data_IF_506825027373
#
_entry.id   IF_506825027373
#
_cell.length_a   1.000
_cell.length_b   1.000
_cell.length_c   1.000
_cell.angle_alpha   90.00
_cell.angle_beta   90.00
_cell.angle_gamma   90.00
#
_symmetry.space_group_name_H-M   'P 1'
#
loop_
_entity.id
_entity.type
_entity.pdbx_description
1 polymer ?
#
# COMPACT_ATOMS: atom_id res chain seq x y z
N UNK A 1 -3.07 -4.89 -3.38
CA UNK A 1 -1.78 -5.50 -2.91
C UNK A 1 -1.49 -6.15 -1.88
N UNK A 2 -0.75 -7.04 -1.56
CA UNK A 2 -0.49 -8.01 -0.28
C UNK A 2 -0.02 -7.30 0.56
N UNK A 3 -0.68 -6.33 1.17
CA UNK A 3 -0.58 -5.61 2.45
C UNK A 3 -0.30 -5.84 3.88
N UNK A 4 -1.36 -6.97 4.03
CA UNK A 4 -1.83 -7.45 5.50
C UNK A 4 -0.75 -7.72 6.17
N UNK A 5 -0.03 -6.93 7.42
CA UNK A 5 0.22 -6.93 8.73
C UNK A 5 0.05 -8.67 8.63
N UNK A 6 -0.19 -9.27 8.71
CA UNK A 6 -0.14 -10.47 8.99
C UNK A 6 0.47 -11.83 8.09
N UNK A 7 0.55 -11.26 6.61
CA UNK A 7 1.47 -12.11 6.31
C UNK A 7 2.98 -11.97 6.32
N UNK A 8 2.96 -11.22 6.96
CA UNK A 8 4.73 -11.21 7.63
C UNK A 8 5.21 -12.48 8.79
N UNK A 9 3.74 -12.96 9.06
CA UNK A 9 3.79 -13.97 9.86
C UNK A 9 3.26 -15.50 9.45
N UNK A 10 3.35 -15.82 8.69
CA UNK A 10 2.62 -17.04 8.03
C UNK A 10 3.67 -17.65 7.94
N UNK A 11 3.46 -19.34 8.31
CA UNK A 11 4.37 -20.49 8.12
C UNK A 11 4.38 -20.67 6.64
N UNK A 12 5.36 -20.16 5.78
CA UNK A 12 5.36 -19.86 3.90
C UNK A 12 6.61 -20.53 3.58
N UNK A 13 7.46 -20.90 4.88
CA UNK A 13 8.79 -21.52 4.28
C UNK A 13 9.49 -20.61 3.49
N UNK A 14 9.36 -19.56 3.76
CA UNK A 14 10.20 -18.23 2.81
C UNK A 14 9.69 -17.77 1.52
N UNK A 15 8.51 -18.67 0.90
CA UNK A 15 7.78 -18.05 -0.12
C UNK A 15 7.44 -16.69 -0.28
N UNK A 16 7.01 -16.37 1.02
CA UNK A 16 6.38 -15.26 0.67
C UNK A 16 7.10 -13.83 0.84
N UNK A 17 6.96 -13.18 -0.46
CA UNK A 17 8.14 -11.79 -0.55
C UNK A 17 7.05 -10.82 -1.37
N UNK A 18 6.93 -9.72 -0.59
CA UNK A 18 6.54 -8.53 -1.37
C UNK A 18 7.68 -6.80 -1.28
N UNK A 19 6.91 -6.63 -2.32
CA UNK A 19 7.94 -5.21 -2.74
C UNK A 19 6.86 -4.02 -2.02
N UNK A 20 5.70 -4.11 -1.64
CA UNK A 20 4.90 -3.27 -0.99
C UNK A 20 5.19 -2.98 0.43
N UNK A 21 5.25 -2.07 0.83
CA UNK A 21 5.41 -2.07 2.47
C UNK A 21 4.42 -3.10 2.68
N UNK A 22 4.16 -3.20 4.65
CA UNK A 22 3.47 -3.67 5.17
C UNK A 22 2.49 -2.53 5.70
N UNK A 23 1.19 -3.19 5.81
CA UNK A 23 0.00 -1.97 6.93
C UNK A 23 0.82 -1.66 8.22
N UNK A 24 1.48 -2.68 8.43
CA UNK A 24 1.97 -2.02 10.17
C UNK A 24 2.97 -1.05 10.16
N UNK A 25 3.20 -1.09 9.13
CA UNK A 25 3.99 0.78 8.95
C UNK A 25 2.53 1.68 8.26
N UNK A 26 2.03 1.15 7.44
CA UNK A 26 0.87 2.15 6.45
C UNK A 26 -0.31 2.80 7.55
N UNK A 27 -0.47 2.07 8.97
CA UNK A 27 -1.75 2.55 9.21
C UNK A 27 -0.88 3.09 10.78
N UNK A 28 0.56 2.95 11.31
CA UNK A 28 0.73 4.27 12.12
C UNK A 28 1.05 5.53 11.23
N UNK A 29 1.49 5.69 10.05
CA UNK A 29 1.83 6.99 9.41
C UNK A 29 0.52 7.30 8.76
N UNK A 30 -0.64 6.67 8.77
CA UNK A 30 -1.79 7.42 8.45
C UNK A 30 -3.03 8.02 10.40
N UNK A 31 -2.28 7.29 11.26
CA UNK A 31 -2.92 7.74 12.42
C UNK A 31 -1.93 8.68 13.03
N UNK A 32 -0.88 8.96 12.50
CA UNK A 32 -0.03 10.24 12.56
C UNK A 32 -0.04 10.99 11.72
N UNK A 33 -0.47 10.96 10.89
CA UNK A 33 -1.26 11.99 9.46
C UNK A 33 -2.65 12.92 10.32
N UNK A 34 -3.22 11.85 10.28
CA UNK A 34 -4.76 12.27 10.82
C UNK A 34 -4.44 12.86 12.00
N UNK A 35 -4.09 12.73 13.39
CA UNK A 35 -3.35 13.64 14.64
C UNK A 35 -2.86 14.79 14.31
N UNK A 36 -2.05 15.08 12.76
CA UNK A 36 -1.34 16.34 12.86
C UNK A 36 -2.17 17.35 11.80
N UNK A 37 -3.37 16.48 11.26
CA UNK A 37 -4.23 17.40 10.43
C UNK A 37 -5.53 17.93 11.96
N UNK A 38 -5.14 17.27 13.45
CA UNK A 38 -6.31 17.78 14.28
C UNK A 38 -7.57 16.97 14.21
N UNK A 39 -7.63 15.52 13.44
CA UNK A 39 -7.94 15.03 14.13
C UNK A 39 -8.44 14.18 15.56
N UNK A 40 -8.99 14.70 16.11
CA UNK A 40 -9.21 13.61 17.72
C UNK A 40 -9.95 12.49 17.80
N UNK A 41 -10.83 12.91 17.22
CA UNK A 41 -12.54 11.55 17.38
C UNK A 41 -12.73 11.23 15.86
N UNK A 42 -12.67 10.02 15.80
CA UNK A 42 -12.71 9.03 14.36
C UNK A 42 -13.32 7.94 14.48
N UNK A 43 -14.71 8.03 13.62
CA UNK A 43 -15.08 6.49 13.44
C UNK A 43 -14.40 5.83 12.35
N UNK A 44 -14.23 4.78 12.46
CA UNK A 44 -13.31 3.67 11.33
C UNK A 44 -14.52 2.73 10.82
N UNK A 45 -14.33 2.57 9.38
CA UNK A 45 -15.19 1.40 8.57
C UNK A 45 -14.14 1.19 7.62
N UNK A 46 -14.21 -0.50 7.41
CA UNK A 46 -13.39 -1.43 6.88
C UNK A 46 -14.05 -2.59 5.94
N UNK A 47 -13.25 -2.80 4.98
CA UNK A 47 -13.54 -3.93 4.19
C UNK A 47 -13.54 -5.34 4.71
N UNK A 48 -14.46 -6.15 4.66
CA UNK A 48 -14.41 -7.26 5.45
C UNK A 48 -13.45 -8.60 4.91
N UNK A 49 -12.40 -7.96 5.40
CA UNK A 49 -11.26 -9.14 4.91
C UNK A 49 -10.09 -8.85 5.69
N UNK A 50 -8.94 -9.64 5.31
CA UNK A 50 -7.76 -9.50 6.21
C UNK A 50 -6.57 -8.32 6.23
N UNK A 51 -7.10 -7.85 4.76
CA UNK A 51 -6.38 -6.26 4.61
C UNK A 51 -7.22 -5.23 5.35
N UNK A 52 -8.05 -4.90 5.25
CA UNK A 52 -9.30 -4.10 6.05
C UNK A 52 -9.30 -4.17 7.35
N UNK A 53 -9.24 -5.41 8.14
CA UNK A 53 -9.22 -5.92 9.18
C UNK A 53 -7.63 -5.53 9.58
N UNK A 54 -6.68 -5.88 9.16
CA UNK A 54 -5.49 -5.81 9.59
C UNK A 54 -5.03 -4.13 9.89
N UNK A 55 -5.38 -3.30 8.68
CA UNK A 55 -4.73 -1.90 8.34
C UNK A 55 -5.88 -1.64 9.94
N UNK A 56 -6.90 -1.60 9.58
CA UNK A 56 -8.22 -0.72 11.03
C UNK A 56 -7.51 -1.07 12.08
N UNK A 57 -6.85 -2.47 12.88
CA UNK A 57 -6.46 -2.63 13.69
C UNK A 57 -5.20 -1.83 14.21
N UNK A 58 -4.04 -1.70 13.31
CA UNK A 58 -2.92 -1.12 13.09
C UNK A 58 -2.83 0.54 13.61
N UNK A 59 -3.89 1.10 12.88
CA UNK A 59 -4.39 2.35 12.35
C UNK A 59 -4.94 2.92 14.56
N UNK A 60 -5.80 1.92 14.52
CA UNK A 60 -6.32 2.32 15.89
C UNK A 60 -5.99 2.46 17.18
N UNK A 61 -5.09 1.13 17.35
CA UNK A 61 -4.11 1.41 17.72
C UNK A 61 -2.82 2.28 17.89
N UNK A 62 -2.57 3.04 16.85
CA UNK A 62 -1.54 3.60 16.71
C UNK A 62 -2.87 5.22 16.74
N UNK A 63 -3.13 5.47 16.70
CA UNK A 63 -4.44 6.47 16.41
C UNK A 63 -4.62 6.68 18.12
N UNK A 64 -5.19 5.91 18.82
CA UNK A 64 -5.38 5.83 20.35
C UNK A 64 -4.12 6.38 21.24
N UNK A 65 -2.88 5.50 21.11
CA UNK A 65 -1.67 5.44 21.32
C UNK A 65 -1.11 6.84 21.25
N UNK A 66 -1.97 7.79 20.03
CA UNK A 66 -1.30 9.50 19.97
C UNK A 66 -2.38 10.20 20.09
N UNK A 67 -2.96 9.96 21.52
CA UNK A 67 -4.16 10.44 21.87
C UNK A 67 -5.38 10.42 21.26
N UNK A 68 -5.96 10.17 20.14
CA UNK A 68 -6.62 10.22 18.98
C UNK A 68 -7.84 9.47 20.12
N UNK A 69 -9.40 9.48 19.59
CA UNK A 69 -10.52 8.36 20.31
C UNK A 69 -11.22 7.69 18.99
N UNK A 70 -10.73 6.79 18.96
CA UNK A 70 -11.97 5.66 18.27
C UNK A 70 -13.47 5.67 18.45
N UNK A 71 -14.28 6.15 18.10
CA UNK A 71 -15.78 6.20 18.21
C UNK A 71 -16.19 5.39 18.23
N UNK A 72 -16.30 4.42 16.84
CA UNK A 72 -16.74 3.17 16.00
C UNK A 72 -15.61 2.86 15.87
N UNK A 73 -15.90 1.21 15.48
CA UNK A 73 -14.98 0.85 14.56
C UNK A 73 -16.15 -0.43 13.85
N UNK A 74 -16.53 -0.31 12.65
CA UNK A 74 -17.22 -1.77 11.81
C UNK A 74 -17.12 -2.09 10.47
N UNK A 75 -17.28 -2.83 10.63
CA UNK A 75 -16.90 -3.72 9.18
C UNK A 75 -18.03 -3.44 8.22
N UNK A 76 -17.73 -3.38 6.50
CA UNK A 76 -18.54 -3.10 5.73
C UNK A 76 -18.57 -4.21 4.81
N UNK A 77 -19.35 -5.01 4.21
CA UNK A 77 -19.08 -5.56 3.07
C UNK A 77 -18.92 -5.09 1.32
N UNK A 78 -18.41 -5.49 1.29
CA UNK A 78 -18.08 -5.82 -0.40
C UNK A 78 -19.42 -5.51 -1.47
N UNK A 79 -19.08 -4.42 -2.24
CA UNK A 79 -20.27 -4.94 -3.16
C UNK A 79 -21.82 -4.66 -2.77
N UNK A 80 -22.10 -4.12 -1.69
CA UNK A 80 -23.56 -4.21 -1.29
C UNK A 80 -23.91 -3.03 -2.35
N UNK A 81 -25.17 -2.52 -2.62
CA UNK A 81 -26.02 -1.27 -3.35
C UNK A 81 -26.24 -0.31 -2.33
N UNK A 82 -26.33 -0.66 -0.94
CA UNK A 82 -26.58 0.63 -0.21
C UNK A 82 -25.94 0.13 0.90
N UNK A 83 -24.95 1.12 1.68
CA UNK A 83 -24.32 1.21 2.94
C UNK A 83 -25.23 2.43 4.03
N UNK A 84 -26.45 2.57 3.99
CA UNK A 84 -27.18 3.62 5.05
C UNK A 84 -27.27 3.06 6.10
N UNK A 85 -27.00 1.85 6.58
CA UNK A 85 -27.24 0.74 7.59
C UNK A 85 -25.87 1.04 8.38
N UNK A 86 -25.09 0.83 7.55
CA UNK A 86 -23.54 1.08 8.44
C UNK A 86 -23.10 2.19 8.84
N UNK A 87 -23.28 2.96 7.52
CA UNK A 87 -23.08 4.69 7.98
C UNK A 87 -24.16 4.89 9.35
N UNK A 88 -25.02 4.49 9.72
CA UNK A 88 -26.23 4.83 10.64
C UNK A 88 -25.59 4.56 12.14
N UNK A 89 -25.12 3.06 11.99
CA UNK A 89 -24.51 3.05 13.04
C UNK A 89 -22.87 3.88 13.69
N UNK A 90 -21.99 4.20 12.11
CA UNK A 90 -20.76 5.22 12.76
C UNK A 90 -21.28 6.64 13.54
N UNK A 91 -22.48 7.11 12.25
CA UNK A 91 -23.02 8.51 12.37
C UNK A 91 -23.80 8.67 14.00
N UNK A 92 -24.16 7.05 14.66
CA UNK A 92 -24.49 7.80 16.12
C UNK A 92 -23.80 7.47 16.82
N UNK A 93 -22.22 7.02 16.83
CA UNK A 93 -20.91 7.07 17.28
C UNK A 93 -20.58 9.00 17.69
N UNK A 94 -20.63 9.24 15.89
CA UNK A 94 -19.73 10.61 15.83
C UNK A 94 -18.41 10.28 15.44
N UNK A 95 -17.66 11.30 15.47
CA UNK A 95 -16.67 11.89 14.99
C UNK A 95 -16.36 13.11 14.38
N UNK A 96 -14.97 13.61 14.23
CA UNK A 96 -14.30 14.22 13.98
C UNK A 96 -14.37 14.06 12.06
N UNK A 97 -13.94 12.73 11.51
CA UNK A 97 -13.94 11.72 10.57
C UNK A 97 -14.56 10.37 10.55
N UNK A 98 -14.52 10.52 9.10
CA UNK A 98 -14.80 9.18 8.95
C UNK A 98 -13.45 8.67 8.49
N UNK A 99 -12.59 7.47 8.63
CA UNK A 99 -11.74 6.61 8.11
C UNK A 99 -12.46 5.80 7.00
N UNK A 100 -11.88 5.14 5.72
CA UNK A 100 -12.91 4.53 5.57
C UNK A 100 -10.90 3.48 4.57
N UNK A 101 -11.21 2.13 5.09
CA UNK A 101 -10.46 1.62 4.83
C UNK A 101 -11.18 0.19 3.71
N UNK A 102 -10.69 0.71 2.26
CA UNK A 102 -11.32 -0.83 1.28
C UNK A 102 -10.97 -0.20 0.01
N UNK A 103 -11.84 -0.56 -1.21
CA UNK A 103 -11.31 -0.44 -2.53
C UNK A 103 -12.60 0.38 -3.37
N UNK A 104 -11.85 1.40 -4.05
CA UNK A 104 -13.04 2.42 -4.35
C UNK A 104 -13.93 1.81 -4.76
N UNK A 105 -13.82 1.10 -5.74
CA UNK A 105 -15.05 0.23 -6.60
C UNK A 105 -15.38 -0.55 -6.04
N UNK A 106 -15.29 -1.26 -4.76
CA UNK A 106 -16.07 -2.54 -4.00
C UNK A 106 -16.51 -2.19 -2.56
N UNK A 107 -17.37 -1.30 -2.56
CA UNK A 107 -17.88 -0.34 -1.29
C UNK A 107 -17.16 0.84 -0.75
N UNK A 108 -16.18 0.68 -0.68
CA UNK A 108 -15.81 2.03 0.05
C UNK A 108 -16.48 3.94 -0.68
N UNK A 109 -15.95 3.82 -1.95
CA UNK A 109 -16.92 4.86 -2.38
C UNK A 109 -18.06 4.77 -2.13
N UNK A 110 -19.47 3.74 -1.96
CA UNK A 110 -20.38 4.15 -1.20
C UNK A 110 -20.40 3.91 0.39
N UNK A 111 -19.64 3.86 0.71
CA UNK A 111 -19.83 4.01 2.12
C UNK A 111 -19.70 5.71 2.25
N UNK A 112 -18.56 6.38 1.24
CA UNK A 112 -18.83 7.59 1.50
C UNK A 112 -19.84 8.82 1.36
N UNK A 113 -20.44 8.14 -0.25
CA UNK A 113 -21.60 8.63 -0.83
C UNK A 113 -22.90 8.70 0.46
N UNK A 114 -22.61 7.46 0.62
CA UNK A 114 -23.88 7.17 2.45
C UNK A 114 -23.53 8.16 3.03
N UNK A 115 -22.30 8.54 3.72
CA UNK A 115 -22.11 9.10 4.63
C UNK A 115 -22.57 10.77 4.49
N UNK A 116 -22.17 11.41 3.17
CA UNK A 116 -22.71 12.90 2.71
C UNK A 116 -23.76 12.83 2.36
N UNK A 117 -24.62 11.60 1.69
CA UNK A 117 -26.05 11.34 2.17
C UNK A 117 -26.72 11.74 3.49
N UNK A 118 -26.40 11.36 4.25
CA UNK A 118 -27.05 11.23 5.42
C UNK A 118 -26.90 12.46 5.99
N UNK A 119 -25.68 13.16 6.11
CA UNK A 119 -24.78 14.08 6.31
C UNK A 119 -23.95 13.90 8.11
N UNK A 120 -23.89 12.59 8.05
CA UNK A 120 -22.92 11.90 9.03
C UNK A 120 -21.36 12.57 8.84
N UNK A 121 -20.92 12.26 7.82
CA UNK A 121 -19.35 13.22 7.88
C UNK A 121 -19.44 13.66 6.62
N UNK A 122 -18.18 14.47 6.56
CA UNK A 122 -17.75 15.04 5.45
C UNK A 122 -16.60 15.40 4.71
N UNK A 123 -15.76 14.29 5.85
CA UNK A 123 -14.40 14.81 6.01
C UNK A 123 -13.71 13.41 6.42
N UNK A 124 -13.14 12.54 5.32
CA UNK A 124 -12.75 11.31 5.12
C UNK A 124 -11.29 11.30 5.45
N UNK A 125 -10.77 10.24 5.73
CA UNK A 125 -9.30 9.68 5.96
C UNK A 125 -9.43 8.41 5.13
N UNK A 126 -8.37 8.40 4.26
CA UNK A 126 -8.84 7.45 3.15
C UNK A 126 -7.03 6.45 3.09
N UNK A 127 -7.76 4.95 3.02
CA UNK A 127 -6.42 4.16 3.02
C UNK A 127 -5.90 3.98 1.65
N UNK A 128 -5.26 3.39 1.24
CA UNK A 128 -4.16 3.19 0.05
C UNK A 128 -5.14 2.55 -1.15
N UNK A 129 -6.08 1.89 -0.74
CA UNK A 129 -7.51 1.41 -1.61
C UNK A 129 -7.86 2.22 -2.14
N UNK A 130 -8.46 3.45 -1.22
CA UNK A 130 -8.95 4.61 -1.59
C UNK A 130 -8.74 5.64 -2.33
N UNK A 131 -6.87 5.84 -2.83
CA UNK A 131 -6.41 6.43 -3.28
C UNK A 131 -6.57 6.12 -5.17
N UNK A 132 -7.10 7.18 -6.06
CA UNK A 132 -7.32 6.90 -7.41
C UNK A 132 -8.02 8.18 -8.05
N UNK A 133 -7.84 8.56 -8.88
CA UNK A 133 -8.29 9.63 -9.53
C UNK A 133 -10.16 8.99 -9.58
N UNK A 134 -10.33 7.65 -10.26
CA UNK A 134 -12.22 7.66 -9.68
C UNK A 134 -12.66 8.14 -8.85
N UNK A 135 -11.77 8.28 -7.66
CA UNK A 135 -12.74 8.58 -6.22
C UNK A 135 -13.14 9.92 -6.59
N UNK A 136 -11.97 10.68 -7.32
CA UNK A 136 -11.99 12.51 -7.32
C UNK A 136 -13.20 12.38 -8.38
N UNK A 137 -13.34 11.90 -9.31
CA UNK A 137 -14.05 12.16 -10.83
C UNK A 137 -15.55 11.68 -10.36
N UNK A 138 -15.59 10.70 -9.41
CA UNK A 138 -17.52 10.24 -8.98
C UNK A 138 -17.49 11.03 -7.73
N UNK A 139 -16.89 11.46 -6.77
CA UNK A 139 -17.06 12.66 -5.55
C UNK A 139 -17.00 14.05 -5.75
N UNK A 140 -16.15 14.33 -6.69
CA UNK A 140 -15.84 15.90 -6.29
C UNK A 140 -15.12 16.33 -5.39
N UNK A 141 -15.88 17.57 -5.57
CA UNK A 141 -15.64 18.55 -4.41
C UNK A 141 -16.03 18.49 -3.00
N UNK A 142 -17.15 17.37 -3.07
CA UNK A 142 -17.57 16.48 -1.77
C UNK A 142 -16.17 16.06 -0.71
N UNK A 143 -14.82 15.81 -1.73
CA UNK A 143 -13.76 15.25 -0.81
C UNK A 143 -13.03 16.36 -0.49
N UNK A 144 -13.45 17.85 -0.44
CA UNK A 144 -12.10 18.48 -0.31
C UNK A 144 -12.04 18.43 1.58
N UNK A 145 -10.82 18.76 2.01
CA UNK A 145 -10.80 18.61 3.12
C UNK A 145 -10.17 17.24 3.86
N UNK A 146 -10.54 16.36 2.98
CA UNK A 146 -10.48 14.80 3.17
C UNK A 146 -8.77 14.26 2.62
N UNK A 147 -8.18 13.27 3.15
CA UNK A 147 -6.60 13.52 3.00
C UNK A 147 -6.18 11.22 2.53
N UNK A 148 -5.66 11.08 2.62
CA UNK A 148 -5.27 9.66 2.79
C UNK A 148 -3.37 9.34 2.57
N UNK A 149 -3.23 8.15 2.89
CA UNK A 149 -1.47 7.79 2.46
C UNK A 149 -1.98 6.80 1.55
N UNK A 150 -0.67 6.78 0.91
CA UNK A 150 -0.54 5.31 -0.05
C UNK A 150 0.99 5.41 -0.08
N UNK A 151 1.47 3.88 -0.18
CA UNK A 151 2.67 3.58 -0.37
C UNK A 151 3.44 4.47 -1.27
N UNK A 152 5.08 4.82 -1.26
CA UNK A 152 5.51 5.76 -2.45
C UNK A 152 6.77 5.94 -2.04
N UNK A 153 7.91 5.79 -2.82
CA UNK A 153 9.31 6.15 -2.58
C UNK A 153 9.37 7.64 -2.79
N UNK A 154 10.61 8.43 -2.64
CA UNK A 154 10.63 9.49 -2.82
C UNK A 154 12.12 9.29 -3.23
N UNK A 155 12.90 9.05 -4.07
CA UNK A 155 14.27 8.51 -4.79
C UNK A 155 14.75 8.69 -5.57
N UNK A 156 16.04 8.43 -6.20
CA UNK A 156 16.39 8.55 -7.10
C UNK A 156 15.60 7.18 -7.93
N UNK A 157 15.65 6.31 -8.01
CA UNK A 157 14.96 5.53 -8.60
C UNK A 157 13.14 5.46 -9.06
N UNK A 158 12.74 6.41 -7.57
CA UNK A 158 11.27 6.48 -8.09
C UNK A 158 11.38 8.25 -9.55
N UNK A 159 12.59 8.59 -9.08
CA UNK A 159 12.20 9.59 -10.42
C UNK A 159 12.40 9.20 -11.85
N UNK A 160 13.79 8.13 -11.75
CA UNK A 160 14.29 7.75 -12.77
C UNK A 160 12.91 6.12 -13.68
N UNK A 161 12.33 6.03 -12.34
CA UNK A 161 10.74 4.89 -12.83
C UNK A 161 10.04 5.78 -13.39
N UNK A 162 9.62 7.15 -12.64
CA UNK A 162 8.37 8.43 -13.28
C UNK A 162 8.68 8.54 -15.09
N UNK A 163 9.97 8.82 -15.01
CA UNK A 163 10.44 8.90 -16.71
C UNK A 163 10.24 8.10 -17.51
N UNK A 164 11.06 6.68 -16.89
CA UNK A 164 10.35 5.11 -18.13
C UNK A 164 8.83 5.17 -17.68
N UNK A 165 8.23 5.45 -17.37
CA UNK A 165 6.60 5.21 -17.21
C UNK A 165 5.84 6.06 -18.38
N UNK A 166 6.37 7.07 -17.82
CA UNK A 166 5.80 8.42 -19.18
C UNK A 166 6.50 8.44 -20.82
N UNK A 167 7.55 7.92 -21.04
CA UNK A 167 7.99 7.52 -21.60
C UNK A 167 7.51 5.99 -22.82
N UNK A 168 6.82 5.21 -22.09
CA UNK A 168 6.09 4.37 -22.50
C UNK A 168 4.52 4.61 -22.21
N UNK A 169 3.72 5.82 -21.78
CA UNK A 169 2.41 5.91 -22.08
C UNK A 169 1.83 5.70 -20.29
N UNK A 170 2.19 5.38 -19.71
CA UNK A 170 1.83 5.02 -18.43
C UNK A 170 1.97 5.94 -17.27
N UNK A 171 1.17 5.85 -16.45
CA UNK A 171 0.90 6.86 -14.80
C UNK A 171 2.13 6.28 -13.92
N UNK A 172 3.47 6.19 -14.18
CA UNK A 172 4.43 6.05 -13.16
C UNK A 172 4.14 6.23 -11.28
N UNK A 173 3.42 6.96 -11.27
CA UNK A 173 2.20 7.95 -10.04
C UNK A 173 1.17 6.89 -9.21
N UNK A 174 0.61 6.24 -9.97
CA UNK A 174 -0.81 5.36 -10.05
C UNK A 174 0.36 4.39 -8.82
N UNK A 175 -0.92 4.07 -7.74
CA UNK A 175 -0.61 3.37 -6.65
C UNK A 175 0.25 2.01 -7.39
N UNK A 176 0.84 1.30 -6.19
CA UNK A 176 1.73 -0.37 -6.46
C UNK A 176 2.31 0.21 -8.26
N UNK A 177 2.19 0.93 -9.13
CA UNK A 177 2.98 0.51 -10.10
C UNK A 177 4.13 0.35 -9.89
N UNK A 178 5.36 1.05 -9.48
CA UNK A 178 6.56 1.25 -8.80
C UNK A 178 6.97 -0.19 -8.47
N UNK A 179 6.25 -0.76 -7.40
CA UNK A 179 6.21 -1.79 -6.56
C UNK A 179 5.85 -2.61 -7.75
N UNK A 180 5.06 -2.73 -8.40
CA UNK A 180 5.01 -4.35 -9.69
C UNK A 180 6.07 -4.05 -10.31
N UNK A 181 6.51 -3.08 -10.74
CA UNK A 181 8.03 -3.07 -12.08
C UNK A 181 8.91 -4.06 -10.83
N UNK A 182 8.97 -3.87 -9.78
CA UNK A 182 10.34 -4.14 -9.37
C UNK A 182 10.39 -5.78 -8.69
N UNK A 183 8.60 -6.09 -8.43
CA UNK A 183 8.79 -7.46 -8.62
C UNK A 183 9.34 -8.26 -10.03
N UNK A 184 8.57 -7.74 -10.97
CA UNK A 184 8.37 -8.25 -12.42
C UNK A 184 10.70 -8.43 -12.60
N UNK A 185 11.19 -7.39 -12.09
CA UNK A 185 12.85 -7.13 -12.15
C UNK A 185 13.42 -8.38 -10.90
N UNK A 186 13.17 -8.13 -9.73
CA UNK A 186 13.78 -8.74 -9.05
C UNK A 186 13.59 -10.58 -9.27
N UNK A 187 12.56 -11.10 -10.23
CA UNK A 187 12.66 -12.39 -10.43
C UNK A 187 13.01 -12.55 -11.30
N UNK A 188 13.37 -11.67 -12.48
CA UNK A 188 13.97 -11.98 -13.54
C UNK A 188 15.62 -11.84 -13.75
N UNK A 189 16.26 -10.81 -13.01
CA UNK A 189 17.71 -11.02 -12.07
C UNK A 189 17.36 -12.26 -10.80
N UNK A 190 16.83 -12.63 -10.63
CA UNK A 190 17.09 -14.13 -9.37
C UNK A 190 16.96 -14.68 -10.75
N UNK A 191 15.80 -15.51 -11.08
CA UNK A 191 16.31 -16.38 -12.00
C UNK A 191 17.45 -16.04 -12.91
N UNK A 192 18.22 -15.65 -13.30
CA UNK A 192 19.73 -15.03 -14.44
C UNK A 192 20.30 -15.50 -12.69
N UNK A 193 20.21 -15.04 -11.82
CA UNK A 193 21.60 -15.31 -11.21
C UNK A 193 21.81 -16.78 -10.47
N UNK A 194 20.20 -17.70 -10.32
CA UNK A 194 20.01 -18.84 -10.17
C UNK A 194 20.50 -19.95 -11.37
N UNK A 195 20.66 -19.01 -12.45
CA UNK A 195 20.67 -20.19 -14.17
C UNK A 195 19.78 -20.79 -14.11
N UNK A 196 18.23 -20.81 -13.39
CA UNK A 196 16.76 -21.44 -14.07
C UNK A 196 15.85 -20.43 -13.27
N UNK A 197 14.48 -21.23 -13.66
CA UNK A 197 13.63 -20.85 -13.85
C UNK A 197 12.67 -21.51 -12.60
N UNK A 198 13.38 -22.67 -11.86
CA UNK A 198 13.08 -23.41 -10.72
C UNK A 198 12.76 -22.48 -9.58
N UNK A 199 11.57 -22.38 -9.22
CA UNK A 199 10.79 -22.24 -8.09
C UNK A 199 12.17 -21.59 -6.58
N UNK A 200 12.66 -22.73 -5.78
CA UNK A 200 13.64 -22.48 -5.09
C UNK A 200 14.50 -21.86 -5.87
N UNK A 201 15.26 -22.03 -6.87
CA UNK A 201 16.14 -21.23 -7.23
C UNK A 201 16.19 -19.84 -7.02
N UNK A 202 14.90 -19.34 -8.13
CA UNK A 202 14.31 -18.14 -7.69
C UNK A 202 14.41 -17.64 -6.26
N UNK A 203 13.72 -18.38 -5.01
CA UNK A 203 13.45 -17.87 -3.71
C UNK A 203 15.28 -17.62 -3.10
N UNK A 204 15.75 -18.47 -3.35
CA UNK A 204 17.54 -18.30 -2.99
C UNK A 204 18.02 -16.99 -3.36
N UNK A 205 17.42 -16.45 -4.68
CA UNK A 205 18.26 -15.83 -5.09
C UNK A 205 17.90 -14.09 -4.73
N UNK A 206 16.60 -14.34 -4.94
CA UNK A 206 15.49 -12.86 -4.42
C UNK A 206 16.61 -11.75 -3.31
N UNK A 207 16.88 -12.00 -2.16
CA UNK A 207 17.38 -10.97 -1.34
C UNK A 207 19.01 -11.02 -2.08
N UNK A 208 19.72 -12.01 -3.02
CA UNK A 208 21.13 -11.82 -3.08
C UNK A 208 21.18 -10.71 -4.39
N UNK A 209 20.45 -10.59 -5.35
CA UNK A 209 20.00 -9.65 -6.09
C UNK A 209 19.08 -8.18 -6.18
N UNK A 210 18.85 -7.74 -4.90
CA UNK A 210 18.21 -6.93 -4.58
C UNK A 210 18.51 -6.22 -3.14
N UNK A 211 19.47 -6.58 -2.18
CA UNK A 211 20.39 -6.48 -1.15
C UNK A 211 21.06 -6.21 -1.13
N UNK A 212 21.93 -4.72 -0.82
CA UNK A 212 23.57 -4.57 -0.84
C UNK A 212 24.04 -5.67 -0.55
N UNK A 213 25.35 -6.12 -0.40
CA UNK A 213 25.92 -5.10 -1.83
C UNK A 213 26.21 -5.56 -2.96
N UNK A 214 26.63 -4.21 -3.80
CA UNK A 214 26.78 -5.08 -5.29
C UNK A 214 26.64 -3.64 -6.17
N UNK A 215 26.42 -4.12 -7.57
CA UNK A 215 26.67 -2.98 -8.36
C UNK A 215 25.18 -2.55 -8.89
N UNK A 216 24.91 -1.49 -8.09
CA UNK A 216 23.43 -0.60 -8.62
C UNK A 216 22.98 -0.85 -9.55
N UNK A 217 21.44 -1.08 -9.73
CA UNK A 217 21.16 -1.83 -10.64
C UNK A 217 19.42 -0.39 -10.53
N UNK A 218 19.21 0.54 -11.13
CA UNK A 218 18.15 1.35 -11.68
C UNK A 218 17.05 1.04 -12.50
N UNK A 219 15.82 1.69 -12.11
CA UNK A 219 14.63 1.18 -13.48
C UNK A 219 15.55 2.06 -14.68
N UNK A 220 15.13 0.92 -15.84
CA UNK A 220 15.57 0.73 -17.26
C UNK A 220 16.92 0.09 -17.10
N UNK A 221 17.58 -0.24 -16.04
CA UNK A 221 18.89 -0.96 -16.22
C UNK A 221 19.12 -2.13 -15.73
N UNK A 222 17.69 -3.08 -16.28
CA UNK A 222 17.69 -4.90 -16.28
C UNK A 222 18.97 -5.17 -17.03
N UNK A 223 18.85 -5.19 -18.49
CA UNK A 223 19.41 -6.00 -19.26
C UNK A 223 21.35 -5.40 -18.40
N UNK A 224 21.33 -4.49 -18.12
CA UNK A 224 22.57 -4.55 -17.44
C UNK A 224 23.27 -5.70 -16.32
N UNK A 225 22.12 -5.29 -15.25
CA UNK A 225 22.04 -6.01 -14.51
C UNK A 225 21.88 -7.60 -15.03
N UNK A 226 21.35 -7.63 -15.81
CA UNK A 226 20.86 -9.51 -16.12
C UNK A 226 22.55 -9.80 -17.12
N UNK A 227 23.65 -8.58 -17.19
CA UNK A 227 24.80 -9.35 -18.17
C UNK A 227 25.79 -8.99 -16.94
N UNK A 228 25.71 -8.23 -15.78
CA UNK A 228 26.51 -8.73 -14.90
C UNK A 228 26.50 -9.55 -14.03
N UNK A 229 25.41 -9.97 -13.81
CA UNK A 229 25.37 -11.51 -13.29
C UNK A 229 25.80 -12.53 -14.29
N UNK A 230 25.63 -12.67 -15.51
CA UNK A 230 26.17 -13.50 -16.27
C UNK A 230 27.66 -13.29 -16.49
N UNK A 231 28.19 -12.16 -16.19
CA UNK A 231 29.64 -12.15 -15.86
C UNK A 231 30.10 -12.43 -14.47
N UNK A 232 28.97 -13.00 -13.87
CA UNK A 232 29.42 -13.42 -12.13
C UNK A 232 30.06 -12.46 -11.21
N UNK A 233 29.02 -10.82 -11.50
CA UNK A 233 29.41 -9.98 -10.46
C UNK A 233 27.69 -10.17 -9.66
N UNK A 234 28.07 -9.80 -8.38
CA UNK A 234 26.88 -9.03 -7.33
C UNK A 234 26.26 -7.97 -7.91
N UNK A 235 25.04 -7.80 -7.83
CA UNK A 235 24.27 -6.80 -7.75
C UNK A 235 23.53 -6.44 -6.80
N UNK A 236 23.32 -4.83 -7.14
CA UNK A 236 21.74 -4.35 -5.55
C UNK A 236 20.89 -3.67 -6.54
N UNK A 237 19.83 -4.49 -6.86
CA UNK A 237 18.37 -3.74 -7.44
C UNK A 237 18.07 -3.02 -6.57
N UNK A 238 18.01 -1.54 -6.76
CA UNK A 238 17.34 -0.79 -6.10
C UNK A 238 15.85 -0.37 -6.76
N UNK A 239 15.97 -0.73 -7.96
CA UNK A 239 14.45 -0.49 -8.44
C UNK A 239 13.66 0.94 -8.24
N UNK A 240 12.16 0.87 -8.25
CA UNK A 240 11.75 2.32 -8.38
C UNK A 240 11.41 2.52 -7.55
N UNK A 241 11.20 1.75 -6.01
CA UNK A 241 10.88 1.63 -4.58
C UNK A 241 12.37 1.57 -3.39
N UNK A 242 13.13 1.63 -4.24
CA UNK A 242 14.67 1.65 -3.15
C UNK A 242 14.20 -0.06 -2.39
N UNK A 243 14.33 -0.87 -3.48
CA UNK A 243 13.57 -2.29 -2.09
C UNK A 243 14.96 -3.16 -2.11
N UNK A 244 14.70 -3.19 -0.28
CA UNK A 244 15.22 -3.77 0.67
C UNK A 244 14.78 -5.24 0.93
N UNK A 245 14.76 -5.99 1.01
CA UNK A 245 14.09 -7.24 1.97
C UNK A 245 14.68 -7.55 3.28
N UNK A 246 13.53 -7.77 4.37
CA UNK A 246 14.24 -8.29 5.73
C UNK A 246 13.38 -10.04 5.51
N UNK A 247 14.16 -10.56 6.44
CA UNK A 247 13.95 -11.54 6.85
C UNK A 247 12.95 -12.55 6.83
N UNK A 248 11.50 -11.78 7.24
CA UNK A 248 10.54 -11.96 6.66
C UNK A 248 10.13 -11.58 4.97
N UNK A 249 10.82 -11.83 4.29
CA UNK A 249 10.57 -11.24 2.63
C UNK A 249 9.35 -9.88 2.31
N UNK A 250 9.65 -9.03 3.29
CA UNK A 250 8.98 -7.75 3.36
C UNK A 250 9.94 -6.77 2.96
N UNK A 251 9.63 -5.58 2.35
CA UNK A 251 10.18 -4.47 1.79
C UNK A 251 10.37 -3.61 2.97
N UNK A 252 11.96 -3.72 3.28
CA UNK A 252 12.43 -2.52 4.84
C UNK A 252 12.09 -0.89 4.02
N UNK A 253 11.14 -0.58 4.28
CA UNK A 253 11.03 0.54 4.11
C UNK A 253 10.77 1.83 5.19
#
# INVERSE_FOLDING_TARGET
SATSPGLSKVPDNGTFWRTAPSDAKGGQVLAKLALSRGIESIAVTYTNNDYGKGLAEVFEASFARGGGTITASAAHEDGKADYSSEVGVLASAGGDALLVIGYIDDGGKGMIEASLDSGAFDTFVLSDGMIGQSIVDNIGADLEGSFGSMPGAISKGSAKFGDLAAANGMDGSAPYVGESYDAAAIIALAMRAGGSADRQSILSNISKVSNAPGIVINPGQLSYGLQMLAAGKEIDYQGATDVEFNVFGDAAG
#
